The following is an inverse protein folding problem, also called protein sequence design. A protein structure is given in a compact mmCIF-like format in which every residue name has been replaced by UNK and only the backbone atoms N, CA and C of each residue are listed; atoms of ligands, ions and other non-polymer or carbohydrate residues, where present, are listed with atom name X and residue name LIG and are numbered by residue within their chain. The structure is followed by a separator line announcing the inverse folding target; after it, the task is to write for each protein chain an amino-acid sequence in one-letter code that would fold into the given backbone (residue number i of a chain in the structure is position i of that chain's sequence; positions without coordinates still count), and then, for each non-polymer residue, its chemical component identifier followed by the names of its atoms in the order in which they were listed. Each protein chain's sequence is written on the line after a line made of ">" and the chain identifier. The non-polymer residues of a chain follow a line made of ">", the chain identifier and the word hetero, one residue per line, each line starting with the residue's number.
data_IF_785217455220
#
_entry.id   IF_785217455220
#
_cell.length_a   1.000
_cell.length_b   1.000
_cell.length_c   1.000
_cell.angle_alpha   90.00
_cell.angle_beta   90.00
_cell.angle_gamma   90.00
#
_symmetry.space_group_name_H-M   'P 1'
#
loop_
_entity.id
_entity.type
_entity.pdbx_description
1 polymer ?
#
# COMPACT_ATOMS: atom_id res chain seq x y z
N UNK A 1 -7.04 17.70 5.20
CA UNK A 1 -5.61 16.30 5.14
C UNK A 1 -6.44 15.38 5.60
N UNK A 2 -6.55 14.59 4.64
CA UNK A 2 -7.32 13.13 5.06
C UNK A 2 -6.23 12.62 5.94
N UNK A 3 -6.58 11.65 7.11
CA UNK A 3 -5.93 10.70 7.67
C UNK A 3 -5.70 9.34 7.53
N UNK A 4 -4.13 9.18 7.18
CA UNK A 4 -4.25 7.65 6.97
C UNK A 4 -3.51 6.74 8.04
N UNK A 5 -4.08 5.56 7.74
CA UNK A 5 -4.01 4.68 9.30
C UNK A 5 -3.50 3.58 8.45
N UNK A 6 -2.63 2.76 9.05
CA UNK A 6 -2.49 1.45 8.68
C UNK A 6 -2.97 -0.27 9.31
N UNK A 7 -3.14 -0.95 8.26
CA UNK A 7 -3.81 -1.98 8.50
C UNK A 7 -2.94 -2.80 9.52
N UNK A 8 -3.14 -4.06 10.25
CA UNK A 8 -2.06 -4.53 11.25
C UNK A 8 -1.40 -5.50 10.07
N UNK A 9 -2.23 -5.93 9.03
CA UNK A 9 -1.39 -6.54 7.93
C UNK A 9 -0.50 -5.76 6.78
N UNK A 10 -0.75 -4.21 6.60
CA UNK A 10 -0.35 -3.93 5.97
C UNK A 10 1.02 -3.57 6.83
N UNK A 11 0.85 -3.09 7.84
CA UNK A 11 2.20 -2.56 8.56
C UNK A 11 3.17 -3.62 8.96
N UNK A 12 2.63 -5.31 8.83
CA UNK A 12 3.31 -6.05 8.91
C UNK A 12 3.83 -6.30 7.29
N UNK A 13 3.13 -6.50 6.54
CA UNK A 13 3.93 -6.06 5.15
C UNK A 13 4.86 -5.38 5.05
N UNK A 14 5.04 -4.10 5.47
CA UNK A 14 5.76 -3.34 4.93
C UNK A 14 7.16 -3.59 6.16
N UNK A 15 6.93 -4.17 7.33
CA UNK A 15 7.89 -4.54 8.16
C UNK A 15 8.88 -5.74 7.53
N UNK A 16 8.33 -6.77 6.85
CA UNK A 16 8.74 -7.65 6.34
C UNK A 16 9.47 -7.23 4.88
N UNK A 17 8.61 -6.83 4.23
CA UNK A 17 9.10 -6.15 2.95
C UNK A 17 10.67 -5.00 3.19
N UNK A 18 10.85 -4.61 4.42
CA UNK A 18 11.91 -3.46 4.54
C UNK A 18 13.28 -4.60 4.85
N UNK A 19 12.51 -5.29 5.67
CA UNK A 19 13.67 -6.38 6.28
C UNK A 19 14.13 -7.32 5.49
N UNK A 20 13.48 -7.74 4.13
CA UNK A 20 13.80 -8.11 3.02
C UNK A 20 14.81 -7.97 2.29
N UNK A 21 14.42 -6.33 2.15
CA UNK A 21 14.94 -5.42 1.29
C UNK A 21 16.43 -5.27 2.15
N UNK A 22 16.45 -5.15 3.03
CA UNK A 22 17.73 -5.42 4.04
C UNK A 22 18.58 -5.77 3.63
N UNK A 23 18.25 -7.36 3.88
CA UNK A 23 18.85 -8.12 3.90
C UNK A 23 19.31 -9.04 2.59
N UNK A 24 18.69 -8.66 1.85
CA UNK A 24 19.37 -9.16 0.38
C UNK A 24 19.74 -8.08 -0.44
N UNK A 25 19.43 -6.77 0.19
CA UNK A 25 20.13 -5.60 -0.97
C UNK A 25 20.86 -4.30 -0.06
N UNK A 26 21.00 -4.65 0.92
CA UNK A 26 21.87 -3.72 2.19
C UNK A 26 20.27 -2.70 2.45
N UNK A 27 21.00 -2.30 3.53
CA UNK A 27 19.81 -0.92 4.41
C UNK A 27 19.99 0.34 3.43
N UNK A 28 20.67 0.88 2.85
CA UNK A 28 20.43 2.30 1.82
C UNK A 28 19.44 2.07 0.82
N UNK A 29 19.28 0.70 0.27
CA UNK A 29 17.85 0.19 -0.36
C UNK A 29 16.40 0.31 0.44
N UNK A 30 16.80 -0.48 1.22
CA UNK A 30 15.90 -0.60 1.94
C UNK A 30 14.87 1.12 2.77
N UNK A 31 15.84 1.85 3.43
CA UNK A 31 15.94 2.84 3.52
C UNK A 31 14.96 3.89 1.88
N UNK A 32 15.79 3.40 1.11
CA UNK A 32 15.04 4.57 -0.24
C UNK A 32 13.88 3.79 -0.42
N UNK A 33 13.31 2.48 -0.50
CA UNK A 33 12.34 2.07 0.00
C UNK A 33 11.47 2.32 0.76
N UNK A 34 11.47 2.55 1.64
CA UNK A 34 10.87 3.02 3.10
C UNK A 34 10.56 4.75 2.53
N UNK A 35 11.31 5.56 2.18
CA UNK A 35 11.28 6.62 1.71
C UNK A 35 9.81 7.04 0.70
N UNK A 36 10.16 6.21 -0.01
CA UNK A 36 9.55 5.91 -1.59
C UNK A 36 7.88 5.57 -0.74
N UNK A 37 7.95 4.70 0.32
CA UNK A 37 6.56 5.07 0.95
C UNK A 37 5.89 6.09 1.82
N UNK A 38 6.65 6.64 2.44
CA UNK A 38 6.38 7.57 3.02
C UNK A 38 6.34 9.14 2.20
N UNK A 39 6.91 9.33 0.90
CA UNK A 39 6.54 9.98 0.36
C UNK A 39 5.16 9.46 -0.52
N UNK A 40 4.58 8.41 -0.31
CA UNK A 40 3.43 8.13 -1.16
C UNK A 40 2.18 8.27 0.28
N UNK A 41 2.25 7.65 0.91
CA UNK A 41 1.53 8.34 2.15
C UNK A 41 1.73 9.92 1.76
N UNK A 42 2.47 10.72 1.99
CA UNK A 42 1.87 11.88 2.41
C UNK A 42 1.83 12.53 1.42
N UNK A 43 1.57 12.07 -0.54
CA UNK A 43 0.64 12.23 -1.22
C UNK A 43 -0.45 11.86 -0.97
N UNK A 44 -0.82 11.03 -0.22
CA UNK A 44 -1.85 10.61 -0.25
C UNK A 44 -3.26 11.33 0.77
N UNK A 45 -2.38 12.30 1.52
CA UNK A 45 -3.12 12.85 2.84
C UNK A 45 -3.43 14.09 1.88
N UNK A 46 -2.77 14.36 0.46
CA UNK A 46 -3.38 15.31 0.28
C UNK A 46 -4.20 15.44 -1.17
N UNK A 47 -4.50 14.50 -1.96
CA UNK A 47 -4.76 13.78 -3.21
C UNK A 47 -5.03 12.29 -2.96
N UNK A 48 -6.22 12.03 -1.81
CA UNK A 48 -6.70 10.72 -1.87
C UNK A 48 -6.74 9.77 -3.05
N UNK A 49 -7.68 10.26 -4.05
CA UNK A 49 -8.04 10.14 -5.09
C UNK A 49 -6.79 9.61 -6.32
N UNK A 50 -5.45 9.86 -5.84
CA UNK A 50 -4.64 9.68 -6.73
C UNK A 50 -4.38 8.50 -7.30
N UNK A 51 -4.52 7.33 -6.59
CA UNK A 51 -4.53 5.82 -6.83
C UNK A 51 -5.57 5.71 -7.77
N UNK A 52 -5.36 4.82 -8.59
CA UNK A 52 -6.16 3.99 -9.78
C UNK A 52 -6.80 2.91 -9.14
N UNK A 53 -8.36 2.58 -9.19
CA UNK A 53 -8.91 1.13 -9.02
C UNK A 53 -8.28 0.35 -9.03
N UNK A 54 -8.37 -0.71 -8.67
CA UNK A 54 -7.56 -2.00 -7.92
C UNK A 54 -8.28 -2.69 -9.37
N UNK A 55 -7.77 -3.61 -10.61
CA UNK A 55 -8.17 -4.27 -10.86
C UNK A 55 -8.65 -5.45 -10.36
N UNK A 56 -8.03 -6.20 -9.49
CA UNK A 56 -7.77 -7.31 -9.06
C UNK A 56 -8.82 -7.33 -7.69
N UNK A 57 -9.24 -5.96 -7.51
CA UNK A 57 -10.57 -6.36 -6.66
C UNK A 57 -11.55 -5.53 -6.78
N UNK A 58 -11.89 -4.89 -8.01
CA UNK A 58 -13.11 -4.46 -8.25
C UNK A 58 -14.52 -5.00 -8.55
N UNK A 59 -14.62 -6.13 -7.84
CA UNK A 59 -15.02 -7.14 -7.75
C UNK A 59 -16.10 -6.69 -6.23
N UNK A 60 -15.01 -6.83 -5.35
CA UNK A 60 -15.41 -6.25 -3.65
C UNK A 60 -16.59 -5.26 -3.58
N UNK A 61 -16.89 -5.00 -2.47
CA UNK A 61 -18.24 -4.17 -1.82
C UNK A 61 -17.41 -3.16 -1.96
N UNK A 62 -16.38 -2.73 -1.84
CA UNK A 62 -15.57 -1.62 -1.63
C UNK A 62 -14.72 -1.30 -2.32
N UNK A 63 -14.75 0.31 -2.95
CA UNK A 63 -13.75 0.36 -3.70
C UNK A 63 -12.24 0.79 -3.21
N UNK A 64 -11.61 -0.23 -3.56
CA UNK A 64 -10.02 -0.38 -3.44
C UNK A 64 -9.26 -0.05 -4.13
N UNK A 65 -8.35 1.11 -3.87
CA UNK A 65 -7.21 1.64 -4.62
C UNK A 65 -5.99 1.56 -4.84
N UNK A 66 -5.00 1.41 -5.59
CA UNK A 66 -3.27 0.99 -5.65
C UNK A 66 -2.69 2.19 -6.21
N UNK A 67 -1.46 2.35 -5.57
CA UNK A 67 -0.20 3.20 -5.70
C UNK A 67 0.94 3.03 -5.69
N UNK A 68 1.41 3.18 -6.93
CA UNK A 68 2.47 2.00 -7.21
C UNK A 68 4.15 2.84 -6.33
N UNK A 69 4.72 2.36 -5.11
CA UNK A 69 5.48 3.06 -4.75
C UNK A 69 6.96 2.83 -5.08
N UNK A 70 7.03 1.51 -5.54
CA UNK A 70 7.91 1.29 -6.51
C UNK A 70 7.98 0.15 -7.63
N UNK A 71 9.06 0.18 -8.26
CA UNK A 71 8.75 -1.12 -9.40
C UNK A 71 7.54 -2.67 -9.16
N UNK A 72 7.90 -2.76 -7.85
CA UNK A 72 7.59 -4.22 -7.69
C UNK A 72 6.58 -4.25 -6.24
N UNK A 73 5.94 -2.76 -6.00
CA UNK A 73 5.17 -2.52 -4.98
C UNK A 73 4.42 -1.73 -5.03
N UNK A 74 3.40 -1.91 -4.74
CA UNK A 74 1.78 -0.84 -4.31
C UNK A 74 1.78 -0.76 -3.25
N UNK A 75 0.67 0.47 -2.89
CA UNK A 75 -0.13 0.33 -1.69
C UNK A 75 -1.09 0.26 -2.24
N UNK A 76 -2.10 -0.51 -1.30
CA UNK A 76 -3.49 -0.77 -1.60
C UNK A 76 -4.26 0.00 -0.33
N UNK A 77 -5.74 0.47 -0.51
CA UNK A 77 -6.40 1.43 0.14
C UNK A 77 -7.92 1.48 0.05
N UNK A 78 -8.25 1.83 1.10
CA UNK A 78 -9.77 2.57 1.04
C UNK A 78 -9.66 3.47 1.55
N UNK A 79 -10.84 4.41 1.14
CA UNK A 79 -11.29 5.87 1.26
C UNK A 79 -12.60 5.83 2.05
N UNK A 80 -12.28 6.15 3.53
CA UNK A 80 -13.56 6.54 4.38
C UNK A 80 -13.88 7.84 3.88
N UNK A 81 -14.78 8.26 3.11
CA UNK A 81 -15.38 9.82 3.49
C UNK A 81 -16.08 10.18 4.27
N UNK A 82 -16.81 9.49 5.32
CA UNK A 82 -17.28 9.85 5.71
C UNK A 82 -16.59 10.27 7.37
N UNK A 83 -15.23 9.27 7.31
CA UNK A 83 -14.39 9.71 9.06
C UNK A 83 -13.31 10.37 8.16
N UNK A 84 -13.41 10.78 6.82
CA UNK A 84 -11.97 11.34 6.21
C UNK A 84 -10.97 10.66 6.65
N UNK A 85 -10.59 9.42 6.30
CA UNK A 85 -9.64 8.63 6.23
C UNK A 85 -9.16 8.09 5.38
N UNK A 86 -8.02 7.42 5.01
CA UNK A 86 -7.80 6.14 4.14
C UNK A 86 -7.01 5.39 5.09
N UNK A 87 -7.39 4.51 4.66
CA UNK A 87 -7.18 2.91 5.65
C UNK A 87 -5.73 2.49 4.37
N UNK A 88 -5.01 1.96 5.01
CA UNK A 88 -3.51 0.84 3.68
C UNK A 88 -4.11 -0.71 4.53
N UNK A 89 -4.77 -1.29 3.55
CA UNK A 89 -5.14 -2.31 3.86
C UNK A 89 -4.10 -3.73 3.50
N UNK A 90 -3.25 -2.77 2.41
CA UNK A 90 -1.73 -3.97 2.04
C UNK A 90 -0.89 -2.84 1.54
N UNK A 91 0.36 -3.52 1.79
CA UNK A 91 1.70 -3.37 1.05
C UNK A 91 1.81 -4.89 -0.03
N UNK A 92 1.58 -4.66 -1.13
CA UNK A 92 1.52 -6.02 -2.15
C UNK A 92 3.04 -5.48 -3.31
N UNK A 93 3.36 -7.14 -3.21
CA UNK A 93 5.09 -7.50 -3.87
C UNK A 93 3.68 -7.69 -5.45
N UNK A 94 3.83 -7.09 -6.43
CA UNK A 94 3.60 -7.44 -7.58
C UNK A 94 3.91 -8.22 -8.25
N UNK A 95 4.72 -8.99 -7.91
CA UNK A 95 5.49 -10.06 -8.60
C UNK A 95 4.83 -11.68 -8.11
N UNK A 96 3.75 -11.19 -6.73
CA UNK A 96 2.98 -12.66 -6.42
C UNK A 96 1.76 -12.68 -7.21
N UNK A 97 1.62 -14.08 -7.08
CA UNK A 97 0.27 -14.14 -7.60
C UNK A 97 -0.67 -13.47 -7.14
N UNK A 98 -2.22 -13.06 -8.39
CA UNK A 98 -2.85 -12.26 -7.85
C UNK A 98 -3.48 -12.83 -6.80
N UNK A 99 -4.27 -14.26 -7.04
CA UNK A 99 -4.93 -14.79 -6.28
C UNK A 99 -4.48 -14.69 -4.59
N UNK A 100 -3.67 -14.21 -4.68
CA UNK A 100 -3.18 -14.16 -3.03
C UNK A 100 -3.92 -12.97 -2.32
N UNK A 101 -4.18 -12.38 -3.36
CA UNK A 101 -5.05 -11.02 -2.63
C UNK A 101 -6.73 -11.44 -2.26
N UNK A 102 -6.98 -12.67 -2.73
CA UNK A 102 -8.13 -13.13 -2.62
C UNK A 102 -8.53 -12.89 -1.24
N UNK A 103 -7.35 -12.79 -0.21
CA UNK A 103 -7.98 -12.81 1.53
C UNK A 103 -8.15 -11.54 1.90
N UNK A 104 -8.72 -10.58 0.81
CA UNK A 104 -9.99 -9.12 1.50
C UNK A 104 -11.18 -9.75 0.72
N UNK A 105 -11.65 -10.77 -0.30
CA UNK A 105 -13.18 -11.23 -0.60
C UNK A 105 -13.21 -12.33 0.60
#
# INVERSE_FOLDING_TARGET
>A
MVKVRWSTRANNARISILKYGKDEFGLARANKLNDNIEKAVARLESFPRMGNIEPLLCDLDKEYRSWVVHKHYKIIYVIYEALDEIYIVDLWDTRQEPNKLILFK
#
